data_IF_197135780504
#
_entry.id   IF_197135780504
#
_cell.length_a   1.000
_cell.length_b   1.000
_cell.length_c   1.000
_cell.angle_alpha   90.00
_cell.angle_beta   90.00
_cell.angle_gamma   90.00
#
_symmetry.space_group_name_H-M   'P 1'
#
loop_
_entity.id
_entity.type
_entity.pdbx_description
1 polymer ?
#
# COMPACT_ATOMS: atom_id res chain seq x y z
N UNK A 1 18.05 6.74 -2.10
CA UNK A 1 16.74 6.01 -2.55
C UNK A 1 15.60 6.92 -3.60
N UNK A 2 14.88 6.79 -4.01
CA UNK A 2 14.40 7.64 -5.13
C UNK A 2 12.72 7.63 -4.51
N UNK A 3 12.56 8.46 -3.75
CA UNK A 3 11.01 8.78 -3.68
C UNK A 3 9.86 8.31 -4.81
N UNK A 4 8.77 7.25 -4.57
CA UNK A 4 7.68 7.08 -5.58
C UNK A 4 6.79 8.17 -5.28
N UNK A 5 6.60 8.98 -6.50
CA UNK A 5 6.19 10.15 -6.58
C UNK A 5 4.85 9.90 -7.83
N UNK A 6 3.62 10.00 -7.98
CA UNK A 6 3.06 9.79 -8.51
C UNK A 6 1.75 11.40 -8.37
N UNK A 7 2.19 11.88 -9.75
CA UNK A 7 1.29 12.50 -9.93
C UNK A 7 -0.39 12.62 -10.56
N UNK A 8 -1.50 12.95 -9.59
CA UNK A 8 -2.44 12.60 -10.57
C UNK A 8 -3.04 13.76 -10.34
N UNK A 9 -3.64 14.83 -11.80
CA UNK A 9 -3.84 15.96 -11.65
C UNK A 9 -2.82 16.95 -10.84
N UNK A 10 -3.89 17.51 -10.04
CA UNK A 10 -3.41 18.73 -9.29
C UNK A 10 -1.87 17.98 -7.83
N UNK A 11 -2.66 16.69 -7.50
CA UNK A 11 -2.20 16.51 -6.12
C UNK A 11 -0.87 15.63 -6.47
N UNK A 12 -0.10 14.96 -5.93
CA UNK A 12 1.65 14.63 -5.64
C UNK A 12 1.56 13.83 -5.25
N UNK A 13 0.96 12.04 -4.81
CA UNK A 13 1.52 11.18 -4.08
C UNK A 13 2.82 10.40 -3.87
N UNK A 14 3.16 10.74 -2.56
CA UNK A 14 4.95 10.13 -2.38
C UNK A 14 4.19 8.86 -1.69
N UNK A 15 5.08 7.88 -1.69
CA UNK A 15 4.55 6.72 -1.40
C UNK A 15 6.12 6.28 -0.42
N UNK A 16 6.07 6.57 0.88
CA UNK A 16 7.10 7.06 1.83
C UNK A 16 7.97 5.24 2.08
N UNK A 17 8.57 5.03 2.32
CA UNK A 17 9.42 4.18 2.95
C UNK A 17 9.44 2.74 2.17
N UNK A 18 9.05 3.16 0.69
CA UNK A 18 9.02 1.96 -0.56
C UNK A 18 10.26 2.34 -1.36
N UNK A 19 10.48 1.50 -2.07
CA UNK A 19 11.80 1.41 -3.12
C UNK A 19 10.61 0.75 -4.37
N UNK A 20 11.35 0.00 -5.81
CA UNK A 20 10.92 -0.33 -6.62
C UNK A 20 11.44 -1.44 -6.76
N UNK A 21 10.25 -2.52 -7.02
CA UNK A 21 10.50 -3.65 -7.71
C UNK A 21 9.91 -3.93 -9.00
N UNK A 22 9.44 -4.87 -9.46
CA UNK A 22 9.32 -5.49 -11.17
C UNK A 22 7.89 -4.83 -10.88
N UNK A 23 7.39 -4.24 -11.25
CA UNK A 23 6.12 -3.52 -11.64
C UNK A 23 5.25 -3.13 -9.99
N UNK A 24 5.94 -2.95 -8.95
CA UNK A 24 5.01 -2.81 -7.81
C UNK A 24 5.99 -1.94 -6.42
N UNK A 25 5.28 -1.08 -5.93
CA UNK A 25 5.99 -0.68 -4.62
C UNK A 25 6.84 -1.82 -3.83
N UNK A 26 7.94 -1.69 -3.60
CA UNK A 26 8.25 -2.46 -2.24
C UNK A 26 8.71 -1.91 -0.58
N UNK A 27 8.15 -2.22 -0.14
CA UNK A 27 8.49 -1.94 1.49
C UNK A 27 10.02 -1.91 1.50
N UNK A 28 10.84 -1.34 2.15
CA UNK A 28 11.93 -1.27 2.47
C UNK A 28 12.28 -0.16 3.66
N UNK A 29 11.50 0.30 4.54
CA UNK A 29 11.60 0.83 5.44
C UNK A 29 10.06 1.46 5.81
N UNK A 30 10.12 0.58 7.43
CA UNK A 30 8.61 0.35 7.74
C UNK A 30 7.94 1.36 8.45
N UNK A 31 9.53 2.18 9.50
CA UNK A 31 9.14 3.26 10.03
C UNK A 31 8.86 4.67 9.39
N UNK A 32 9.14 4.34 8.34
CA UNK A 32 9.55 5.48 7.17
C UNK A 32 7.85 5.76 6.82
N UNK A 33 7.38 4.58 6.24
CA UNK A 33 6.24 3.91 5.58
C UNK A 33 4.74 4.54 5.93
N UNK A 34 4.81 4.24 7.75
CA UNK A 34 3.68 5.19 8.39
C UNK A 34 2.61 4.27 8.07
N UNK A 35 2.42 2.25 7.87
CA UNK A 35 1.72 2.08 7.50
C UNK A 35 2.13 0.14 7.74
N UNK A 36 1.76 -0.38 8.63
CA UNK A 36 1.59 -2.00 9.15
C UNK A 36 1.91 -2.77 7.42
N UNK A 37 3.28 -3.51 8.04
CA UNK A 37 4.03 -4.51 6.86
C UNK A 37 5.46 -4.90 6.84
N UNK A 38 6.15 -5.80 6.73
CA UNK A 38 7.29 -6.30 6.77
C UNK A 38 7.79 -5.92 5.41
N UNK A 39 9.41 -5.36 5.78
CA UNK A 39 10.55 -5.27 4.84
C UNK A 39 10.69 -5.96 3.75
N UNK A 40 10.25 -5.45 2.48
CA UNK A 40 10.15 -6.68 1.13
C UNK A 40 8.37 -7.15 0.87
N UNK A 41 7.53 -6.32 1.47
CA UNK A 41 6.33 -6.31 1.09
C UNK A 41 6.37 -5.79 0.08
N UNK A 42 5.23 -6.36 -0.97
CA UNK A 42 4.97 -5.34 -2.27
C UNK A 42 3.81 -5.22 -2.63
N UNK A 43 3.05 -3.83 -2.98
CA UNK A 43 2.10 -3.12 -3.51
C UNK A 43 1.67 -2.18 -4.45
N UNK A 44 0.55 -2.39 -4.94
CA UNK A 44 0.29 -1.61 -5.50
C UNK A 44 -1.52 -0.50 -5.24
N UNK A 45 -1.51 0.26 -5.86
CA UNK A 45 -3.05 1.26 -5.87
C UNK A 45 -3.40 1.21 -7.46
N UNK A 46 -4.85 0.47 -7.29
CA UNK A 46 -5.73 1.04 -8.82
C UNK A 46 -6.26 2.33 -8.85
N UNK A 47 -6.41 2.65 -10.10
CA UNK A 47 -7.67 3.68 -10.45
C UNK A 47 -9.35 3.79 -9.71
N UNK A 48 -9.45 2.62 -9.58
CA UNK A 48 -11.02 2.49 -8.69
C UNK A 48 -11.08 2.24 -7.63
N UNK A 49 -9.84 2.57 -6.64
CA UNK A 49 -9.87 2.44 -5.44
C UNK A 49 -9.59 0.97 -5.05
N UNK A 50 -9.19 0.34 -5.94
CA UNK A 50 -9.02 -1.17 -6.14
C UNK A 50 -7.35 -0.94 -4.88
N UNK A 51 -7.08 -2.18 -4.34
CA UNK A 51 -5.11 -2.00 -3.62
C UNK A 51 -5.30 -3.00 -3.34
N UNK A 52 -3.82 -4.10 -3.48
CA UNK A 52 -3.28 -5.43 -2.92
C UNK A 52 -1.99 -4.82 -2.15
N UNK A 53 -1.87 -6.08 -1.56
CA UNK A 53 -0.20 -6.23 -0.82
C UNK A 53 -0.10 -7.19 -1.00
N UNK A 54 1.40 -7.75 -0.96
CA UNK A 54 1.53 -9.17 -0.40
C UNK A 54 2.84 -9.13 0.40
N UNK A 55 2.74 -9.89 2.16
CA UNK A 55 3.81 -9.95 2.91
C UNK A 55 3.84 -11.11 2.91
N UNK A 56 5.16 -11.74 2.14
CA UNK A 56 5.84 -13.11 2.57
C UNK A 56 6.51 -13.25 3.67
N UNK A 57 6.41 -12.36 4.64
CA UNK A 57 6.65 -12.48 6.03
C UNK A 57 5.68 -13.13 7.19
N UNK A 58 4.43 -12.40 6.39
CA UNK A 58 3.40 -12.68 7.19
C UNK A 58 2.47 -14.21 6.96
N UNK A 59 3.17 -14.16 5.85
CA UNK A 59 2.30 -15.53 4.58
C UNK A 59 1.00 -14.75 4.13
N UNK A 60 0.63 -13.62 4.03
CA UNK A 60 -0.54 -13.01 3.92
C UNK A 60 -0.57 -12.40 2.28
N UNK A 61 -2.13 -11.83 1.91
CA UNK A 61 -2.09 -11.39 0.89
C UNK A 61 -3.32 -11.04 0.71
N UNK A 62 -3.59 -9.41 1.01
CA UNK A 62 -4.59 -8.45 0.62
C UNK A 62 -5.28 -8.14 -0.23
N UNK A 63 -6.14 -8.24 -0.53
CA UNK A 63 -7.20 -7.69 -1.84
C UNK A 63 -8.02 -6.81 -1.58
N UNK A 64 -8.13 -5.79 -2.04
CA UNK A 64 -9.80 -4.77 -1.78
C UNK A 64 -10.12 -4.55 -3.23
N UNK A 65 -11.45 -4.39 -3.67
CA UNK A 65 -11.87 -4.05 -4.94
C UNK A 65 -12.89 -3.23 -5.03
N UNK A 66 -12.91 -1.92 -4.40
CA UNK A 66 -13.83 -0.96 -3.97
C UNK A 66 -14.96 -0.69 -5.40
N UNK A 67 -14.28 -0.62 -6.12
CA UNK A 67 -14.98 0.07 -7.65
C UNK A 67 -15.97 1.39 -7.42
N UNK A 68 -14.52 2.31 -6.70
CA UNK A 68 -15.25 3.71 -6.54
C UNK A 68 -14.28 4.31 -6.78
N UNK A 69 -15.22 5.48 -7.71
CA UNK A 69 -14.23 6.66 -8.08
C UNK A 69 -14.39 8.14 -7.31
N UNK A 70 -13.94 8.93 -7.03
CA UNK A 70 -12.68 8.97 -7.09
C UNK A 70 -11.38 8.55 -6.38
N UNK A 71 -10.56 8.39 -6.14
CA UNK A 71 -9.50 7.70 -5.92
C UNK A 71 -8.87 8.57 -4.65
N UNK A 72 -8.91 7.93 -3.63
CA UNK A 72 -8.55 8.39 -2.24
C UNK A 72 -9.85 9.52 -1.48
N UNK A 73 -10.81 9.68 -2.07
CA UNK A 73 -12.31 10.10 -1.38
C UNK A 73 -12.05 9.34 -0.11
N UNK A 74 -12.16 8.38 0.33
CA UNK A 74 -12.34 7.73 1.46
C UNK A 74 -10.88 6.95 2.13
N UNK A 75 -10.34 6.60 3.35
CA UNK A 75 -9.34 6.25 3.44
C UNK A 75 -9.22 4.53 3.52
N UNK A 76 -10.32 3.80 2.59
CA UNK A 76 -10.05 2.56 2.90
C UNK A 76 -8.95 1.77 2.83
N UNK A 77 -8.12 2.37 2.04
CA UNK A 77 -6.63 1.13 1.35
C UNK A 77 -6.13 0.84 3.16
N UNK A 78 -5.77 2.06 3.99
CA UNK A 78 -4.84 1.96 5.21
C UNK A 78 -5.87 1.60 6.13
N UNK A 79 -7.31 1.83 6.09
CA UNK A 79 -7.82 1.15 6.97
C UNK A 79 -8.13 -0.16 6.69
N UNK A 80 -8.39 -0.75 5.94
CA UNK A 80 -8.56 -2.39 5.58
C UNK A 80 -7.30 -3.26 5.80
N UNK A 81 -6.07 -2.43 5.35
CA UNK A 81 -4.84 -2.59 5.76
C UNK A 81 -4.57 -3.01 7.02
N UNK A 82 -4.74 -1.97 8.16
CA UNK A 82 -4.45 -1.59 9.55
C UNK A 82 -5.42 -2.73 9.79
N UNK A 83 -6.57 -2.98 9.96
CA UNK A 83 -7.46 -4.09 10.44
C UNK A 83 -7.07 -5.43 10.06
N UNK A 84 -6.90 -5.81 8.79
CA UNK A 84 -6.37 -6.94 8.62
C UNK A 84 -5.09 -7.58 9.12
N UNK A 85 -3.70 -6.62 9.59
CA UNK A 85 -2.82 -6.87 10.08
C UNK A 85 -3.00 -6.66 11.66
N UNK A 86 -3.97 -6.46 12.28
CA UNK A 86 -4.32 -6.32 13.42
C UNK A 86 -5.20 -7.77 13.62
N UNK A 87 -5.66 -8.67 12.69
CA UNK A 87 -6.22 -9.63 12.50
C UNK A 87 -5.70 -10.65 13.22
N UNK A 88 -4.18 -10.75 12.86
CA UNK A 88 -3.09 -11.70 13.20
C UNK A 88 -3.24 -12.00 14.43
N UNK A 89 -3.37 -13.35 14.54
CA UNK A 89 -3.34 -13.64 15.99
C UNK A 89 -1.99 -15.18 15.96
N UNK A 90 -1.10 -14.63 16.73
CA UNK A 90 0.34 -15.80 16.76
C UNK A 90 0.26 -16.13 18.47
#
# INVERSE_FOLDING_TARGET
>A
MIPISLRLGKREYVIKGYGWGLGSAVLVDVAQSEAPGSEGQYMWAGGANTYFWVDPKEEMIGLLMAQFIPVGYYPIEGEFKALAYQAIVD
#
